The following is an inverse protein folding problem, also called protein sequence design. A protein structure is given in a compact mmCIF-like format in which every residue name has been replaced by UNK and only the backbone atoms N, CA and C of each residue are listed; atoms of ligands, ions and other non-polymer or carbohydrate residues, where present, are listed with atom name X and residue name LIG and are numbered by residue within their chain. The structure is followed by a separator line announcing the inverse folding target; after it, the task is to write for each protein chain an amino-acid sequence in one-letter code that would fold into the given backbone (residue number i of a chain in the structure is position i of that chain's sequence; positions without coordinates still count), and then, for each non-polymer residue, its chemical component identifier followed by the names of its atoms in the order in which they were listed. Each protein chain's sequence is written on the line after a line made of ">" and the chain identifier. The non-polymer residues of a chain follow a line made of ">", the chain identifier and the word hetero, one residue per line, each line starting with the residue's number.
data_IF_003882355312
#
_entry.id   IF_003882355312
#
_cell.length_a   1.000
_cell.length_b   1.000
_cell.length_c   1.000
_cell.angle_alpha   90.00
_cell.angle_beta   90.00
_cell.angle_gamma   90.00
#
_symmetry.space_group_name_H-M   'P 1'
#
loop_
_entity.id
_entity.type
_entity.pdbx_description
1 polymer ?
#
# COMPACT_ATOMS: atom_id res chain seq x y z
N UNK A 1 -24.76 -18.99 7.84
CA UNK A 1 -23.02 -18.76 7.65
C UNK A 1 -22.52 -17.97 6.64
N UNK A 2 -21.88 -17.27 6.28
CA UNK A 2 -20.78 -16.61 5.23
C UNK A 2 -19.51 -17.80 4.89
N UNK A 3 -20.30 -18.75 4.02
CA UNK A 3 -19.26 -19.44 3.14
C UNK A 3 -18.68 -18.81 2.20
N UNK A 4 -17.23 -19.42 1.53
CA UNK A 4 -16.44 -18.99 0.49
C UNK A 4 -17.44 -18.56 -0.97
N UNK A 5 -18.60 -19.64 -1.17
CA UNK A 5 -19.00 -19.19 -2.37
C UNK A 5 -19.96 -17.81 -1.87
N UNK A 6 -20.74 -17.41 -0.75
CA UNK A 6 -20.93 -16.19 -0.76
C UNK A 6 -20.37 -15.05 -0.54
N UNK A 7 -19.28 -15.31 0.13
CA UNK A 7 -18.18 -14.44 0.30
C UNK A 7 -17.50 -14.09 -1.35
N UNK A 8 -17.40 -15.08 -2.45
CA UNK A 8 -17.42 -14.71 -3.61
C UNK A 8 -17.74 -13.78 -4.54
N UNK A 9 -19.08 -13.69 -3.82
CA UNK A 9 -20.28 -13.35 -4.91
C UNK A 9 -20.76 -11.92 -4.17
N UNK A 10 -19.96 -11.60 -3.03
CA UNK A 10 -20.34 -10.01 -2.87
C UNK A 10 -18.99 -9.58 -2.96
N UNK A 11 -17.82 -9.83 -3.04
CA UNK A 11 -16.18 -9.46 -3.16
C UNK A 11 -15.74 -9.09 -4.51
N UNK A 12 -15.05 -8.02 -4.57
CA UNK A 12 -14.47 -8.29 -6.23
C UNK A 12 -13.12 -7.68 -6.07
N UNK A 13 -12.25 -8.05 -7.06
CA UNK A 13 -11.16 -8.27 -7.04
C UNK A 13 -10.43 -6.73 -7.16
N UNK A 14 -9.70 -6.73 -6.16
CA UNK A 14 -8.72 -5.51 -6.54
C UNK A 14 -7.76 -5.45 -7.68
N UNK A 15 -8.42 -4.72 -8.56
CA UNK A 15 -7.62 -4.14 -10.34
C UNK A 15 -6.15 -4.07 -9.99
N UNK A 16 -5.28 -3.16 -8.90
CA UNK A 16 -3.90 -3.02 -8.62
C UNK A 16 -3.46 -4.36 -8.16
N UNK A 17 -4.11 -5.85 -8.01
CA UNK A 17 -3.27 -6.51 -7.86
C UNK A 17 -3.43 -7.39 -8.36
N UNK A 18 -2.03 -8.58 -8.88
CA UNK A 18 -2.51 -10.05 -9.69
C UNK A 18 -3.53 -10.87 -9.15
N UNK A 19 -4.28 -10.78 -9.89
CA UNK A 19 -5.77 -11.79 -10.05
C UNK A 19 -5.58 -12.87 -10.86
N UNK A 20 -5.52 -14.07 -10.02
CA UNK A 20 -4.96 -15.15 -10.65
C UNK A 20 -6.85 -15.69 -10.85
N UNK A 21 -7.07 -16.19 -12.34
CA UNK A 21 -8.12 -16.37 -13.27
C UNK A 21 -8.37 -17.54 -12.50
N UNK A 22 -10.35 -17.35 -12.06
CA UNK A 22 -10.87 -18.94 -11.86
C UNK A 22 -10.78 -19.76 -12.53
N UNK A 23 -10.10 -20.23 -13.58
CA UNK A 23 -10.16 -21.04 -14.57
C UNK A 23 -8.91 -21.56 -14.55
N UNK A 24 -7.39 -20.93 -13.72
CA UNK A 24 -6.12 -21.23 -13.66
C UNK A 24 -6.56 -22.52 -12.68
N UNK A 25 -6.11 -23.42 -12.66
CA UNK A 25 -6.02 -24.70 -11.91
C UNK A 25 -4.89 -24.05 -10.75
N UNK A 26 -5.74 -23.43 -9.50
CA UNK A 26 -5.34 -23.08 -8.23
C UNK A 26 -5.01 -24.74 -7.79
N UNK A 27 -3.70 -24.97 -8.00
CA UNK A 27 -3.45 -26.14 -6.87
C UNK A 27 -3.27 -25.54 -6.14
N UNK A 28 -3.34 -25.91 -4.57
CA UNK A 28 -3.57 -25.13 -3.66
C UNK A 28 -1.76 -25.00 -3.41
N UNK A 29 -1.43 -24.11 -3.01
CA UNK A 29 0.41 -23.82 -3.02
C UNK A 29 0.71 -23.25 -4.34
N UNK A 30 0.60 -23.07 -5.21
CA UNK A 30 0.81 -21.99 -6.64
C UNK A 30 1.85 -20.81 -5.81
N UNK A 31 2.64 -20.68 -5.58
CA UNK A 31 3.41 -19.80 -5.43
C UNK A 31 4.29 -19.12 -6.62
N UNK A 32 4.43 -18.09 -6.97
CA UNK A 32 4.92 -17.10 -7.62
C UNK A 32 6.26 -16.43 -7.34
N UNK A 33 7.30 -16.46 -7.34
CA UNK A 33 8.15 -14.95 -7.33
C UNK A 33 8.28 -14.27 -7.91
N UNK A 34 8.65 -13.30 -7.23
CA UNK A 34 8.16 -12.01 -7.70
C UNK A 34 9.81 -10.54 -7.20
N UNK A 35 10.28 -9.71 -8.48
CA UNK A 35 10.87 -8.49 -8.08
C UNK A 35 9.96 -7.51 -7.87
N UNK A 36 8.90 -7.50 -8.11
CA UNK A 36 8.22 -6.40 -7.45
C UNK A 36 7.63 -6.67 -6.02
N UNK A 37 8.38 -5.80 -5.11
CA UNK A 37 8.31 -5.66 -3.69
C UNK A 37 7.58 -4.44 -3.60
N UNK A 38 7.29 -3.84 -4.51
CA UNK A 38 5.93 -3.00 -4.00
C UNK A 38 4.25 -3.45 -3.93
N UNK A 39 4.59 -4.38 -4.59
CA UNK A 39 3.21 -5.18 -4.38
C UNK A 39 2.96 -5.91 -2.76
N UNK A 40 3.69 -5.66 -2.05
CA UNK A 40 3.86 -6.43 -0.08
C UNK A 40 2.72 -5.64 0.17
N UNK A 41 1.60 -6.12 0.75
CA UNK A 41 0.73 -5.46 1.86
C UNK A 41 0.76 -6.13 2.71
N UNK A 42 0.99 -5.46 4.13
CA UNK A 42 0.74 -6.50 5.20
C UNK A 42 -0.71 -7.43 5.79
N UNK A 43 -1.12 -6.92 5.00
CA UNK A 43 -3.13 -7.82 5.08
C UNK A 43 -3.16 -8.71 5.46
N UNK A 44 -2.14 -9.79 4.67
CA UNK A 44 -1.85 -11.05 4.87
C UNK A 44 -0.65 -11.87 4.22
N UNK A 45 0.28 -12.37 5.10
CA UNK A 45 1.21 -12.79 4.80
C UNK A 45 1.87 -13.76 5.35
N UNK A 46 2.71 -14.28 5.12
CA UNK A 46 3.42 -15.44 6.00
C UNK A 46 5.44 -15.36 5.92
N UNK A 47 5.86 -14.86 6.92
CA UNK A 47 7.00 -14.82 7.25
C UNK A 47 8.01 -15.84 8.61
N UNK A 48 9.25 -16.23 8.62
CA UNK A 48 9.29 -16.85 10.09
C UNK A 48 9.94 -15.79 10.93
N UNK A 49 9.76 -16.23 12.06
CA UNK A 49 10.10 -15.18 12.88
C UNK A 49 11.81 -14.72 12.96
N UNK A 50 12.67 -15.97 12.53
CA UNK A 50 13.59 -15.63 12.27
C UNK A 50 14.64 -14.38 11.17
N UNK A 51 13.69 -14.80 10.12
CA UNK A 51 13.77 -13.33 9.04
C UNK A 51 12.76 -12.29 9.41
N UNK A 52 11.80 -12.18 9.96
CA UNK A 52 11.34 -11.07 10.92
C UNK A 52 11.98 -10.47 11.41
N UNK A 53 12.73 -11.01 12.56
CA UNK A 53 14.08 -9.94 13.20
C UNK A 53 15.27 -9.49 12.55
N UNK A 54 15.60 -10.70 11.81
CA UNK A 54 16.43 -10.44 10.99
C UNK A 54 16.32 -8.44 10.23
N UNK A 55 15.27 -8.81 9.97
CA UNK A 55 14.88 -7.40 9.21
C UNK A 55 14.37 -6.25 10.29
N UNK A 56 14.31 -6.88 11.15
CA UNK A 56 14.04 -5.48 12.53
C UNK A 56 12.42 -5.21 12.68
N UNK A 57 11.96 -6.04 11.86
CA UNK A 57 10.41 -5.70 11.72
C UNK A 57 10.06 -4.56 11.31
N UNK A 58 8.70 -3.92 11.28
CA UNK A 58 8.54 -2.74 11.05
C UNK A 58 8.90 -1.83 11.35
N UNK A 59 9.38 -0.62 10.84
CA UNK A 59 10.65 0.27 11.17
C UNK A 59 8.97 1.44 11.76
N UNK A 60 9.45 1.61 13.55
CA UNK A 60 8.03 2.18 14.05
C UNK A 60 8.10 3.73 13.74
N UNK A 61 8.74 4.40 12.98
CA UNK A 61 9.41 5.72 12.65
C UNK A 61 8.32 6.28 11.59
N UNK A 62 7.79 5.36 10.98
CA UNK A 62 6.68 5.10 10.23
C UNK A 62 5.43 5.34 10.84
N UNK A 63 4.95 6.73 11.30
CA UNK A 63 3.38 7.01 11.70
C UNK A 63 2.49 7.68 10.74
N UNK A 64 0.98 6.98 11.76
CA UNK A 64 -0.14 7.47 11.16
C UNK A 64 -0.14 6.27 9.94
N UNK A 65 -0.25 6.82 8.35
CA UNK A 65 -0.72 5.86 7.48
C UNK A 65 0.31 6.14 6.17
N UNK A 66 0.74 4.92 5.96
CA UNK A 66 1.79 4.97 4.14
C UNK A 66 2.98 4.53 4.67
N UNK A 67 3.69 4.26 3.61
CA UNK A 67 5.02 3.67 2.96
C UNK A 67 5.54 2.44 4.27
N UNK A 68 4.99 2.13 5.14
CA UNK A 68 5.69 1.39 5.84
C UNK A 68 5.90 -0.41 6.13
N UNK A 69 4.42 -0.52 4.92
CA UNK A 69 5.13 -2.01 4.16
C UNK A 69 5.91 -1.88 3.05
N UNK A 70 5.95 -0.73 2.43
CA UNK A 70 7.05 -1.06 0.96
C UNK A 70 8.21 -0.30 2.26
N UNK A 71 8.48 0.31 2.83
CA UNK A 71 9.82 -0.28 3.39
C UNK A 71 10.32 -1.64 3.54
N UNK A 72 9.26 -1.90 4.88
CA UNK A 72 9.60 -3.76 4.99
C UNK A 72 9.83 -4.07 3.96
N UNK A 73 9.20 -4.28 2.88
CA UNK A 73 9.48 -5.65 1.71
C UNK A 73 11.05 -4.44 1.05
N UNK A 74 11.12 -3.14 0.89
CA UNK A 74 12.44 -2.67 0.40
C UNK A 74 13.65 -3.07 1.35
N UNK A 75 13.66 -2.98 2.60
CA UNK A 75 14.54 -4.17 3.51
C UNK A 75 14.65 -5.66 3.24
N UNK A 76 13.65 -6.33 2.74
CA UNK A 76 13.70 -7.52 2.80
C UNK A 76 14.60 -7.90 1.25
N UNK A 77 14.04 -7.00 0.44
CA UNK A 77 14.84 -6.74 -1.18
C UNK A 77 16.08 -6.55 -0.86
N UNK A 78 16.81 -5.62 -0.23
CA UNK A 78 18.26 -5.16 0.38
C UNK A 78 18.90 -5.95 0.81
N UNK A 79 18.17 -7.39 1.64
CA UNK A 79 19.07 -8.55 2.07
C UNK A 79 18.83 -9.44 1.00
N UNK A 80 18.57 -9.58 -0.23
CA UNK A 80 18.77 -10.63 -0.77
C UNK A 80 16.99 -11.49 -0.45
N UNK A 81 16.08 -11.21 0.36
CA UNK A 81 15.18 -12.08 0.55
C UNK A 81 14.26 -12.68 -0.77
N UNK A 82 13.72 -13.65 -0.84
CA UNK A 82 13.21 -14.20 -2.18
C UNK A 82 11.35 -13.60 -1.82
N UNK A 83 10.92 -13.07 -2.46
CA UNK A 83 9.56 -12.49 -2.51
C UNK A 83 8.64 -13.38 -3.49
N UNK A 84 7.49 -13.77 -2.65
CA UNK A 84 6.60 -14.33 -3.31
C UNK A 84 5.26 -14.12 -3.10
N UNK A 85 4.39 -14.20 -4.05
CA UNK A 85 3.39 -14.40 -4.19
C UNK A 85 2.54 -15.37 -4.35
N UNK A 86 1.44 -15.41 -3.26
CA UNK A 86 0.68 -16.83 -3.60
C UNK A 86 -1.14 -16.91 -4.37
N UNK A 87 -1.35 -18.09 -4.78
CA UNK A 87 -2.87 -17.82 -5.33
C UNK A 87 -3.84 -17.91 -4.18
N UNK A 88 -3.51 -18.32 -3.08
CA UNK A 88 -4.94 -18.34 -1.93
C UNK A 88 -5.19 -17.14 -2.29
N UNK A 89 -7.12 -17.03 -1.79
CA UNK A 89 -7.61 -15.73 -1.96
C UNK A 89 -7.96 -15.39 -0.44
N UNK A 90 -7.44 -13.94 -0.14
CA UNK A 90 -7.93 -13.17 0.79
C UNK A 90 -9.16 -12.35 0.77
N UNK A 91 -9.86 -12.51 1.78
CA UNK A 91 -11.03 -11.42 1.79
C UNK A 91 -10.90 -10.08 2.72
N UNK A 92 -10.50 -8.72 1.83
CA UNK A 92 -10.73 -7.29 3.13
C UNK A 92 -12.20 -6.88 3.38
N UNK A 93 -12.46 -7.21 4.51
CA UNK A 93 -13.67 -6.28 4.77
C UNK A 93 -13.36 -4.73 3.92
N UNK A 94 -15.06 -5.15 3.68
CA UNK A 94 -15.24 -3.17 2.94
C UNK A 94 -15.34 -2.26 4.29
N UNK A 95 -15.04 -0.78 4.06
CA UNK A 95 -14.83 0.50 4.81
C UNK A 95 -14.49 1.31 3.72
N UNK A 96 -15.04 2.37 4.48
CA UNK A 96 -14.92 3.71 3.90
C UNK A 96 -13.52 4.39 3.48
N UNK A 97 -13.05 4.89 2.61
CA UNK A 97 -12.04 5.15 2.31
C UNK A 97 -12.09 7.21 2.09
N UNK A 98 -11.21 7.96 1.85
CA UNK A 98 -10.56 9.13 1.10
C UNK A 98 -10.09 8.74 -0.14
N UNK A 99 -10.69 9.18 -1.37
CA UNK A 99 -9.45 9.34 -2.52
C UNK A 99 -9.40 10.99 -3.19
N UNK A 100 -7.79 11.47 -3.40
CA UNK A 100 -6.89 10.80 -2.45
C UNK A 100 -7.35 10.51 -1.48
N UNK A 101 -6.04 9.98 -0.43
CA UNK A 101 -6.21 10.12 0.63
C UNK A 101 -5.87 11.09 1.74
N UNK A 102 -6.82 12.22 1.40
CA UNK A 102 -6.86 13.43 2.06
C UNK A 102 -6.63 13.57 3.54
N UNK A 103 -7.46 12.72 4.30
CA UNK A 103 -7.27 12.76 5.89
C UNK A 103 -6.10 11.72 6.49
N UNK A 104 -5.37 11.73 5.37
CA UNK A 104 -3.63 11.07 5.54
C UNK A 104 -2.63 12.00 5.20
N UNK A 105 -2.83 13.10 4.43
CA UNK A 105 -1.83 13.91 3.98
C UNK A 105 -0.81 14.36 4.86
N UNK A 106 -0.46 14.56 6.35
CA UNK A 106 0.45 14.88 6.88
C UNK A 106 1.00 13.92 7.02
N UNK A 107 0.89 12.10 7.20
CA UNK A 107 1.12 11.15 7.66
C UNK A 107 2.00 11.12 6.03
N UNK A 108 1.01 10.63 4.93
CA UNK A 108 1.73 10.07 3.59
C UNK A 108 3.56 11.33 3.49
N UNK A 109 2.85 12.81 3.70
CA UNK A 109 4.25 13.58 3.37
C UNK A 109 5.33 13.28 4.45
N UNK A 110 5.15 13.40 5.31
CA UNK A 110 6.26 12.91 6.26
C UNK A 110 6.93 11.16 5.66
N UNK A 111 5.75 9.96 5.39
CA UNK A 111 6.44 9.10 5.45
C UNK A 111 6.93 8.83 4.38
N UNK A 112 6.85 10.01 3.33
CA UNK A 112 7.36 9.43 1.64
C UNK A 112 8.83 10.60 2.14
N UNK A 113 8.89 11.55 2.62
CA UNK A 113 10.13 12.11 2.74
C UNK A 113 10.92 11.03 3.49
N UNK A 114 11.00 10.42 4.94
CA UNK A 114 11.42 9.74 5.44
C UNK A 114 11.89 8.28 4.62
N UNK A 115 10.67 8.16 3.57
CA UNK A 115 11.50 6.65 2.64
C UNK A 115 12.43 7.46 1.52
N UNK A 116 11.92 8.55 1.23
CA UNK A 116 13.18 9.29 0.24
C UNK A 116 14.28 9.28 0.66
N UNK A 117 14.50 9.58 1.81
CA UNK A 117 16.14 9.90 2.59
C UNK A 117 16.57 8.75 2.90
N UNK A 118 16.10 7.03 3.14
CA UNK A 118 16.04 6.08 3.28
C UNK A 118 16.56 5.75 1.83
N UNK A 119 15.74 5.64 0.73
CA UNK A 119 15.54 4.95 -0.58
C UNK A 119 16.02 5.90 -1.49
N UNK A 120 16.28 6.86 -1.66
CA UNK A 120 16.41 7.70 -2.99
C UNK A 120 15.21 7.81 -4.02
N UNK A 121 13.91 7.05 -3.80
CA UNK A 121 12.92 7.12 -4.20
C UNK A 121 11.49 7.46 -3.57
N UNK A 122 10.64 8.07 -4.30
CA UNK A 122 9.52 8.57 -3.63
C UNK A 122 8.13 7.35 -3.56
N UNK A 123 7.80 6.43 -2.41
CA UNK A 123 7.04 6.39 -2.19
C UNK A 123 5.79 6.70 -2.56
N UNK A 124 4.51 5.79 -2.77
CA UNK A 124 2.69 6.61 -3.12
C UNK A 124 2.80 7.85 -4.45
N UNK A 125 3.82 7.78 -5.60
CA UNK A 125 3.97 8.79 -6.36
C UNK A 125 2.85 9.52 -6.87
N UNK A 126 1.89 8.22 -6.62
CA UNK A 126 0.23 8.66 -7.36
C UNK A 126 -0.54 9.38 -6.48
N UNK A 127 -0.43 9.54 -5.00
CA UNK A 127 -1.20 10.22 -4.12
C UNK A 127 -0.51 11.31 -4.15
N UNK A 128 0.77 11.16 -4.38
CA UNK A 128 1.71 12.40 -4.19
C UNK A 128 1.46 13.55 -5.29
N UNK A 129 1.19 12.97 -6.70
CA UNK A 129 0.62 13.69 -7.87
C UNK A 129 -0.70 14.48 -7.72
N UNK A 130 -2.02 13.49 -6.87
CA UNK A 130 -2.88 14.21 -6.69
C UNK A 130 -3.10 14.80 -5.69
N UNK A 131 -2.02 15.39 -4.75
CA UNK A 131 -2.05 16.25 -3.53
C UNK A 131 -1.21 17.52 -4.47
N UNK A 132 -0.30 17.17 -5.08
CA UNK A 132 0.13 18.50 -5.96
C UNK A 132 -1.35 19.33 -6.96
N UNK A 133 -1.53 18.36 -7.84
CA UNK A 133 -2.87 18.56 -8.65
C UNK A 133 -3.50 19.68 -7.21
N UNK A 134 -3.95 19.55 -6.37
CA UNK A 134 -5.28 20.19 -5.14
C UNK A 134 -3.75 21.09 -5.06
N UNK A 135 -3.05 21.31 -4.97
CA UNK A 135 -2.14 22.68 -4.53
C UNK A 135 -2.13 22.45 -3.02
N UNK A 136 -1.47 21.33 -2.57
CA UNK A 136 -1.83 20.87 -1.30
C UNK A 136 -0.11 20.91 -0.80
N UNK A 137 0.53 20.14 -2.03
CA UNK A 137 1.97 20.00 -1.62
C UNK A 137 3.03 20.43 -2.85
N UNK A 138 3.96 20.87 -2.78
CA UNK A 138 4.80 21.24 -3.50
C UNK A 138 5.52 19.88 -4.04
N UNK A 139 5.45 19.25 -4.83
CA UNK A 139 6.00 18.12 -5.27
C UNK A 139 5.94 17.49 -6.79
N UNK A 140 7.25 17.11 -7.18
CA UNK A 140 7.45 16.70 -8.97
C UNK A 140 7.86 15.57 -9.16
N UNK A 141 7.94 14.25 -9.45
CA UNK A 141 8.45 13.21 -9.87
C UNK A 141 9.84 13.01 -9.72
N UNK A 142 10.41 13.76 -10.78
CA UNK A 142 12.33 14.10 -10.52
C UNK A 142 12.81 14.41 -9.47
N UNK A 143 12.06 15.33 -8.40
CA UNK A 143 12.33 16.01 -7.18
C UNK A 143 13.20 15.25 -6.27
N UNK A 144 14.25 15.67 -5.90
CA UNK A 144 15.19 14.75 -4.55
C UNK A 144 15.18 15.49 -3.33
N UNK A 145 14.19 17.16 -3.35
CA UNK A 145 14.13 17.62 -2.23
C UNK A 145 13.30 17.30 -1.47
N UNK A 146 12.66 17.59 -0.03
CA UNK A 146 11.74 17.26 0.31
C UNK A 146 10.52 17.45 0.57
N UNK A 147 9.21 17.11 0.60
CA UNK A 147 8.36 17.36 -0.44
C UNK A 147 7.86 18.58 0.86
N UNK A 148 7.35 19.59 0.21
CA UNK A 148 6.73 21.18 1.14
C UNK A 148 5.28 20.82 1.03
N UNK A 149 5.11 20.97 2.49
CA UNK A 149 3.22 21.35 2.78
C UNK A 149 2.90 22.64 2.60
N UNK A 150 2.01 22.38 1.56
CA UNK A 150 1.72 24.29 1.16
C UNK A 150 0.25 24.61 2.12
N UNK A 151 -0.94 23.64 2.35
CA UNK A 151 -1.59 24.02 2.89
C UNK A 151 -2.53 22.56 3.41
N UNK A 152 -3.34 22.83 4.12
CA UNK A 152 -4.51 21.44 4.65
C UNK A 152 -5.61 21.48 3.80
N UNK A 153 -6.18 20.05 3.33
CA UNK A 153 -7.12 20.16 2.76
C UNK A 153 -8.06 20.87 3.30
N UNK A 154 -9.34 21.48 2.95
CA UNK A 154 -10.97 22.18 2.85
C UNK A 154 -11.58 21.33 3.87
N UNK A 155 -12.82 21.16 4.48
CA UNK A 155 -13.41 20.64 5.27
C UNK A 155 -14.44 20.06 3.73
N UNK A 156 -14.68 20.44 3.04
CA UNK A 156 -15.05 20.37 1.30
C UNK A 156 -14.65 19.99 0.57
N UNK A 157 -13.19 19.76 0.47
CA UNK A 157 -12.56 18.70 -0.10
C UNK A 157 -12.34 17.20 0.60
N UNK A 158 -12.38 16.74 1.65
CA UNK A 158 -12.22 16.16 2.26
C UNK A 158 -13.82 15.20 2.35
N UNK A 159 -14.94 15.98 2.13
CA UNK A 159 -16.02 15.40 1.76
C UNK A 159 -16.14 14.84 0.63
N UNK A 160 -15.61 15.77 -0.12
CA UNK A 160 -15.59 15.12 -1.70
C UNK A 160 -15.01 13.76 -2.32
N UNK A 161 -14.15 13.88 -1.47
CA UNK A 161 -12.95 12.48 -1.27
C UNK A 161 -13.53 11.56 -0.59
N UNK A 162 -14.76 11.08 0.36
CA UNK A 162 -14.70 10.11 1.30
C UNK A 162 -15.76 9.83 0.08
N UNK A 163 -15.56 8.02 0.39
CA UNK A 163 -15.72 6.83 -0.91
C UNK A 163 -16.42 6.04 0.35
N UNK A 164 -17.73 5.98 0.70
CA UNK A 164 -18.26 5.16 2.18
C UNK A 164 -18.00 3.78 1.63
N UNK A 165 -18.38 3.70 0.05
CA UNK A 165 -18.52 2.44 -0.17
C UNK A 165 -17.18 1.65 -0.83
N UNK A 166 -16.44 2.14 -1.00
CA UNK A 166 -15.28 1.66 -1.47
C UNK A 166 -14.77 0.37 -1.68
N UNK A 167 -14.54 -0.32 -2.93
CA UNK A 167 -14.85 -1.63 -3.24
C UNK A 167 -13.43 -2.05 -3.15
N UNK A 168 -11.98 -0.81 -2.65
CA UNK A 168 -10.52 -1.19 -2.58
C UNK A 168 -9.88 0.07 -1.32
N UNK A 169 -9.00 -0.50 -0.98
CA UNK A 169 -8.37 0.79 -0.67
C UNK A 169 -7.19 1.32 -2.08
#
# INVERSE_FOLDING_TARGET
>A
MLNNAALDALSVYNPYRPNFAPTDSLAPAAMTQTEDFGAFWSLCFAITRQQFDALGGFDTAYVGYGAEDTDFAFRARACGMPFYLTAEIVYHQQHSVCRPPLNHLDSIVINANRFYDQWQHWAMAGWLGEFAELGLIEWQAAQTAPITLLRAPTEKELEASHCPDAPFV
#
